data_IF_065293597349
#
_entry.id   IF_065293597349
#
_cell.length_a   1.000
_cell.length_b   1.000
_cell.length_c   1.000
_cell.angle_alpha   90.00
_cell.angle_beta   90.00
_cell.angle_gamma   90.00
#
_symmetry.space_group_name_H-M   'P 1'
#
loop_
_entity.id
_entity.type
_entity.pdbx_description
1 polymer ?
#
# COMPACT_ATOMS: atom_id res chain seq x y z
N UNK A 1 -19.52 -21.32 7.03
CA UNK A 1 -21.37 -21.93 6.71
C UNK A 1 -22.47 -21.52 7.70
N UNK A 2 -22.67 -22.17 8.82
CA UNK A 2 -23.85 -21.80 9.74
C UNK A 2 -23.80 -20.52 10.44
N UNK A 3 -22.62 -19.74 10.55
CA UNK A 3 -22.49 -18.29 10.77
C UNK A 3 -23.21 -17.30 9.78
N UNK A 4 -22.66 -18.02 8.35
CA UNK A 4 -22.91 -17.00 7.32
C UNK A 4 -24.41 -16.94 7.13
N UNK A 5 -24.64 -18.19 6.89
CA UNK A 5 -26.73 -18.20 6.68
C UNK A 5 -27.43 -17.93 7.76
N UNK A 6 -26.32 -17.36 9.15
CA UNK A 6 -27.84 -17.29 10.22
C UNK A 6 -27.50 -16.05 10.79
N UNK A 7 -26.55 -15.22 10.26
CA UNK A 7 -26.41 -14.12 10.61
C UNK A 7 -27.54 -12.96 10.08
N UNK A 8 -27.53 -12.20 11.04
CA UNK A 8 -28.47 -10.75 11.00
C UNK A 8 -27.86 -10.12 10.11
N UNK A 9 -28.55 -9.89 9.06
CA UNK A 9 -27.82 -9.05 7.69
C UNK A 9 -27.00 -7.61 8.32
N UNK A 10 -25.85 -7.20 7.39
CA UNK A 10 -25.24 -7.99 6.76
C UNK A 10 -24.54 -9.32 7.24
N UNK A 11 -24.28 -10.24 6.57
CA UNK A 11 -23.47 -11.71 6.74
C UNK A 11 -22.39 -11.28 7.15
N UNK A 12 -21.52 -12.05 7.29
CA UNK A 12 -20.19 -11.57 8.12
C UNK A 12 -19.32 -12.00 6.41
N UNK A 13 -18.15 -11.20 6.30
CA UNK A 13 -17.74 -10.95 5.49
C UNK A 13 -16.00 -11.66 5.73
N UNK A 14 -15.40 -11.41 7.39
CA UNK A 14 -14.10 -11.52 7.36
C UNK A 14 -14.18 -12.78 8.67
N UNK A 15 -13.32 -13.58 8.59
CA UNK A 15 -13.33 -14.38 9.66
C UNK A 15 -11.13 -14.44 10.20
N UNK A 16 -11.48 -13.75 11.11
CA UNK A 16 -10.44 -13.83 11.93
C UNK A 16 -9.89 -14.80 13.28
N UNK A 17 -8.96 -15.70 12.89
CA UNK A 17 -8.63 -17.35 13.70
C UNK A 17 -7.43 -16.62 14.77
N UNK A 18 -7.72 -16.24 15.67
CA UNK A 18 -6.86 -15.76 16.86
C UNK A 18 -6.17 -17.33 18.12
N UNK A 19 -4.92 -17.48 17.33
CA UNK A 19 -4.88 -18.59 17.91
C UNK A 19 -3.79 -19.79 16.86
N UNK A 20 -2.89 -19.88 17.79
CA UNK A 20 -1.72 -21.21 17.13
C UNK A 20 -2.55 -22.73 17.64
N UNK A 21 -2.44 -23.40 16.18
CA UNK A 21 -2.41 -24.96 16.15
C UNK A 21 -1.33 -25.73 15.88
N UNK A 22 -1.33 -26.96 15.69
CA UNK A 22 -0.14 -27.61 14.93
C UNK A 22 -0.89 -28.87 14.67
N UNK A 23 -0.12 -29.62 13.53
CA UNK A 23 -0.95 -31.09 13.21
C UNK A 23 -0.62 -31.89 14.77
N UNK A 24 -0.14 -31.84 15.26
CA UNK A 24 -0.31 -32.66 16.69
C UNK A 24 -0.74 -31.76 17.29
N UNK A 25 -2.20 -31.72 17.24
CA UNK A 25 -3.26 -31.41 17.91
C UNK A 25 -3.52 -32.31 19.56
N UNK A 26 -2.96 -33.64 19.05
CA UNK A 26 -3.49 -34.18 20.41
C UNK A 26 -2.46 -34.04 21.26
N UNK A 27 -1.13 -33.38 21.12
CA UNK A 27 0.49 -33.63 21.56
C UNK A 27 0.89 -35.08 22.33
N UNK A 28 0.76 -35.81 20.85
CA UNK A 28 2.13 -36.65 20.77
C UNK A 28 3.26 -36.71 20.95
N UNK A 29 3.71 -35.58 20.61
CA UNK A 29 5.07 -34.81 21.20
C UNK A 29 4.86 -34.41 22.16
N UNK A 30 5.96 -34.70 23.21
CA UNK A 30 6.18 -33.91 24.45
C UNK A 30 6.33 -32.64 23.55
N UNK A 31 6.66 -31.44 23.38
CA UNK A 31 7.51 -30.41 23.15
C UNK A 31 6.44 -30.04 22.20
N UNK A 32 5.55 -30.09 21.65
CA UNK A 32 4.64 -29.73 20.85
C UNK A 32 3.36 -28.78 21.63
N UNK A 33 3.31 -27.25 21.17
CA UNK A 33 2.57 -26.13 21.56
C UNK A 33 1.24 -26.67 22.07
N UNK A 34 0.42 -26.15 22.83
CA UNK A 34 -0.83 -26.19 23.23
C UNK A 34 -1.48 -25.68 22.04
N UNK A 35 -2.22 -26.46 21.08
CA UNK A 35 -3.31 -26.12 20.20
C UNK A 35 -4.49 -25.19 20.91
N UNK A 36 -4.43 -24.27 20.75
CA UNK A 36 -5.63 -23.03 21.23
C UNK A 36 -6.89 -23.35 19.98
N UNK A 37 -6.60 -22.36 19.00
CA UNK A 37 -7.26 -22.94 17.74
C UNK A 37 -6.97 -23.64 16.59
N UNK A 38 -7.66 -25.31 16.77
CA UNK A 38 -7.13 -25.80 15.69
C UNK A 38 -6.82 -25.49 14.68
N UNK A 39 -6.05 -26.22 13.41
CA UNK A 39 -5.65 -25.65 12.44
C UNK A 39 -6.12 -26.82 10.98
N UNK A 40 -7.06 -26.36 10.13
CA UNK A 40 -7.57 -27.35 9.39
C UNK A 40 -6.56 -28.14 8.76
N UNK A 41 -6.41 -29.07 8.78
CA UNK A 41 -5.14 -29.89 7.73
C UNK A 41 -6.17 -31.31 7.04
N UNK A 42 -5.64 -30.33 5.77
CA UNK A 42 -6.17 -31.35 4.77
C UNK A 42 -5.30 -31.82 3.73
N UNK A 43 -5.35 -32.83 2.97
CA UNK A 43 -4.44 -33.63 1.78
C UNK A 43 -4.55 -32.54 0.77
N UNK A 44 -4.29 -31.06 0.72
CA UNK A 44 -4.60 -30.34 -0.06
C UNK A 44 -3.06 -30.02 -1.25
N UNK A 45 -1.85 -30.48 -0.60
CA UNK A 45 -0.89 -30.49 -1.27
C UNK A 45 -0.35 -31.87 -2.20
N UNK A 46 -0.36 -32.02 -3.03
CA UNK A 46 -0.28 -33.37 -4.11
C UNK A 46 0.94 -34.31 -3.76
N UNK A 47 2.27 -33.57 -3.14
CA UNK A 47 3.56 -34.00 -2.97
C UNK A 47 3.67 -34.29 -1.69
N UNK A 48 3.48 -33.58 -0.50
CA UNK A 48 3.43 -33.31 1.10
C UNK A 48 2.34 -33.72 1.28
N UNK A 49 1.02 -33.94 0.87
CA UNK A 49 -0.02 -34.49 1.54
C UNK A 49 -0.73 -33.56 2.48
N UNK A 50 -0.91 -33.83 3.48
CA UNK A 50 -1.92 -33.02 4.42
C UNK A 50 -0.90 -31.88 4.95
N UNK A 51 -1.56 -30.82 4.69
CA UNK A 51 -1.23 -29.50 5.30
C UNK A 51 -2.23 -28.33 5.87
N UNK A 52 -2.09 -27.17 6.67
CA UNK A 52 -2.58 -26.25 6.80
C UNK A 52 -3.63 -25.66 5.75
N UNK A 53 -5.20 -25.56 5.74
CA UNK A 53 -5.63 -25.39 4.55
C UNK A 53 -6.88 -24.36 5.26
N UNK A 54 -6.40 -23.17 6.00
CA UNK A 54 -7.47 -22.25 6.32
C UNK A 54 -8.50 -21.93 5.61
N UNK A 55 -8.46 -21.76 4.40
CA UNK A 55 -9.52 -21.55 2.76
C UNK A 55 -10.43 -22.47 2.74
N UNK A 56 -10.74 -23.40 3.24
CA UNK A 56 -11.60 -24.72 3.33
C UNK A 56 -12.78 -24.70 4.41
N UNK A 57 -12.13 -23.94 5.30
CA UNK A 57 -13.14 -23.61 6.42
C UNK A 57 -13.98 -22.80 6.35
N UNK A 58 -13.92 -21.70 5.14
CA UNK A 58 -14.73 -20.89 4.55
C UNK A 58 -15.21 -20.99 3.06
N UNK A 59 -14.61 -21.93 2.42
CA UNK A 59 -15.32 -23.02 1.35
C UNK A 59 -16.68 -23.87 1.33
N UNK A 60 -18.26 -23.23 1.29
CA UNK A 60 -19.27 -23.44 1.87
C UNK A 60 -20.34 -23.36 0.89
N UNK A 61 -20.28 -22.86 -0.37
CA UNK A 61 -20.93 -22.48 -1.64
C UNK A 61 -21.14 -23.10 -3.08
N UNK A 62 -21.65 -22.93 -3.75
CA UNK A 62 -21.27 -23.54 -5.11
C UNK A 62 -20.93 -24.44 -5.34
N UNK A 63 -20.20 -25.43 -4.19
CA UNK A 63 -19.27 -26.86 -4.56
C UNK A 63 -18.52 -26.41 -5.53
N UNK A 64 -17.49 -25.18 -5.26
CA UNK A 64 -16.24 -25.32 -6.24
C UNK A 64 -15.39 -25.27 -4.72
N UNK A 65 -13.78 -24.83 -5.44
CA UNK A 65 -12.87 -24.91 -4.52
C UNK A 65 -12.53 -23.28 -4.07
N UNK A 66 -13.60 -22.20 -4.35
CA UNK A 66 -12.58 -20.87 -3.85
C UNK A 66 -13.76 -20.74 -2.46
N UNK A 67 -12.73 -19.74 -1.79
CA UNK A 67 -13.44 -19.05 -0.64
C UNK A 67 -14.59 -18.41 -0.74
N UNK A 68 -15.31 -18.79 0.27
CA UNK A 68 -16.75 -17.35 0.22
C UNK A 68 -16.59 -16.58 1.30
N UNK A 69 -15.43 -16.46 1.72
CA UNK A 69 -15.69 -15.52 2.93
C UNK A 69 -13.93 -14.98 3.12
N UNK A 70 -13.47 -13.89 3.88
CA UNK A 70 -11.99 -13.71 3.75
C UNK A 70 -11.57 -13.97 5.09
N UNK A 71 -10.50 -15.21 5.01
CA UNK A 71 -10.22 -15.87 6.15
C UNK A 71 -8.80 -15.31 6.75
N UNK A 72 -8.25 -15.39 7.83
CA UNK A 72 -6.53 -15.30 8.37
C UNK A 72 -6.17 -15.62 9.76
N UNK A 73 -5.54 -15.62 10.08
CA UNK A 73 -5.02 -16.39 11.74
C UNK A 73 -3.91 -15.54 11.86
N UNK A 74 -4.01 -15.11 13.56
CA UNK A 74 -2.69 -14.91 14.31
C UNK A 74 -2.25 -16.00 14.94
N UNK A 75 -1.35 -17.39 14.32
CA UNK A 75 -0.78 -17.68 15.10
C UNK A 75 -0.11 -18.17 16.09
N UNK A 76 -0.98 -17.54 17.07
CA UNK A 76 -0.48 -17.14 18.67
C UNK A 76 -0.28 -18.57 19.70
N UNK A 77 0.55 -18.65 20.24
CA UNK A 77 0.65 -19.78 21.21
C UNK A 77 0.39 -18.74 22.99
N UNK A 78 0.35 -17.56 22.92
CA UNK A 78 -0.10 -17.14 23.72
C UNK A 78 -0.84 -15.48 23.76
N UNK A 79 -1.44 -14.75 24.83
CA UNK A 79 -2.04 -13.87 24.57
C UNK A 79 -1.07 -12.22 24.57
N UNK A 80 0.66 -12.81 24.80
CA UNK A 80 1.49 -11.73 24.07
C UNK A 80 1.62 -11.51 23.20
N UNK A 81 1.52 -12.57 22.27
CA UNK A 81 1.78 -13.07 20.91
C UNK A 81 0.79 -12.42 19.69
N UNK A 82 -0.58 -12.43 20.39
CA UNK A 82 -1.85 -12.08 20.14
C UNK A 82 -1.28 -10.34 19.73
N UNK A 83 -1.33 -10.06 21.10
CA UNK A 83 -1.18 -8.57 21.45
C UNK A 83 -0.05 -8.13 20.39
N UNK A 84 0.63 -8.64 20.53
CA UNK A 84 1.72 -7.99 19.33
C UNK A 84 1.25 -7.79 17.70
N UNK A 85 0.70 -8.65 17.50
CA UNK A 85 0.15 -9.03 16.00
C UNK A 85 -1.39 -7.87 15.83
N UNK A 86 -1.79 -7.79 17.03
CA UNK A 86 -3.00 -6.83 16.71
C UNK A 86 -2.82 -4.78 17.35
N UNK A 87 -1.45 -5.03 18.25
CA UNK A 87 -1.07 -3.73 17.70
C UNK A 87 -0.27 -2.82 16.80
N UNK A 88 0.11 -4.08 15.86
CA UNK A 88 0.66 -3.75 14.94
C UNK A 88 -0.36 -3.19 13.38
N UNK A 89 -1.50 -4.22 13.93
CA UNK A 89 -2.37 -4.24 13.15
C UNK A 89 -3.00 -2.24 13.27
N UNK A 90 -3.33 -2.17 14.32
CA UNK A 90 -4.08 -1.05 14.77
C UNK A 90 -3.08 0.37 14.17
N UNK A 91 -1.96 0.18 14.65
CA UNK A 91 -0.92 1.05 14.24
C UNK A 91 -0.67 1.28 13.17
N UNK A 92 -0.43 0.14 12.64
CA UNK A 92 -0.87 0.20 10.57
C UNK A 92 -1.88 1.07 10.16
N UNK A 93 -3.00 0.61 10.68
CA UNK A 93 -4.51 1.41 10.56
C UNK A 93 -4.34 2.65 10.67
N UNK A 94 -4.33 2.69 12.09
CA UNK A 94 -4.50 4.39 12.78
C UNK A 94 -3.29 5.70 12.34
N UNK A 95 -2.00 5.04 11.87
CA UNK A 95 -1.21 6.17 11.12
C UNK A 95 -1.30 6.25 9.37
N UNK A 96 -1.85 7.12 9.09
CA UNK A 96 -1.69 7.35 7.79
C UNK A 96 0.05 7.04 7.18
N UNK A 97 0.36 6.64 6.53
CA UNK A 97 1.77 6.52 5.51
C UNK A 97 2.43 7.93 5.17
N UNK A 98 3.55 7.94 5.83
CA UNK A 98 3.78 9.77 5.85
C UNK A 98 5.25 9.12 4.78
N UNK A 99 6.20 10.08 4.10
CA UNK A 99 7.23 9.99 3.52
C UNK A 99 6.95 8.97 2.12
N UNK A 100 5.52 8.74 1.65
CA UNK A 100 5.48 8.31 0.77
C UNK A 100 6.14 6.35 0.88
N UNK A 101 6.42 5.97 2.17
CA UNK A 101 7.18 4.77 1.37
C UNK A 101 6.11 3.14 1.49
N UNK A 102 4.38 3.83 1.14
CA UNK A 102 3.84 2.72 0.77
C UNK A 102 3.82 3.30 -0.74
N UNK A 103 4.48 3.52 -1.43
CA UNK A 103 4.81 4.00 -3.16
C UNK A 103 5.88 2.66 -3.06
N UNK A 104 6.77 2.19 -2.29
CA UNK A 104 7.53 1.28 -2.69
C UNK A 104 7.41 0.06 -2.42
N UNK A 105 7.44 -0.91 -3.74
CA UNK A 105 7.79 -2.18 -3.47
C UNK A 105 8.72 -3.10 -3.85
N UNK A 106 9.34 -3.81 -2.29
CA UNK A 106 10.35 -4.32 -2.56
C UNK A 106 9.68 -5.77 -3.20
N UNK A 107 11.00 -6.28 -4.85
CA UNK A 107 10.74 -7.04 -5.61
C UNK A 107 12.26 -7.93 -4.95
N UNK A 108 11.82 -9.03 -4.36
CA UNK A 108 13.37 -9.90 -3.80
C UNK A 108 12.95 -11.40 -4.93
N UNK A 109 14.25 -11.72 -5.18
CA UNK A 109 14.55 -12.81 -6.29
C UNK A 109 15.27 -13.84 -5.72
N UNK A 110 15.34 -15.31 -5.64
CA UNK A 110 16.25 -15.75 -5.69
C UNK A 110 17.17 -16.13 -7.00
N UNK A 111 18.19 -16.50 -6.81
CA UNK A 111 18.66 -17.05 -7.83
C UNK A 111 18.33 -18.30 -8.80
N UNK A 112 18.75 -18.97 -9.98
CA UNK A 112 18.59 -19.61 -11.00
C UNK A 112 19.07 -21.03 -10.57
N UNK A 113 19.94 -20.88 -9.48
CA UNK A 113 20.62 -22.40 -8.72
C UNK A 113 18.97 -23.34 -8.58
N UNK A 114 19.27 -24.61 -8.37
CA UNK A 114 18.14 -25.74 -8.00
C UNK A 114 17.17 -25.66 -8.88
N UNK A 115 16.96 -24.96 -9.91
CA UNK A 115 15.64 -25.13 -10.63
C UNK A 115 14.66 -24.34 -10.39
N UNK A 116 13.55 -24.13 -10.83
CA UNK A 116 12.23 -23.89 -10.11
C UNK A 116 11.36 -22.58 -10.79
N UNK A 117 11.84 -22.16 -12.21
CA UNK A 117 11.51 -20.96 -13.01
C UNK A 117 12.65 -20.10 -13.13
N UNK A 118 12.36 -19.20 -13.87
CA UNK A 118 12.99 -17.61 -13.97
C UNK A 118 12.29 -16.36 -12.71
N UNK A 119 12.66 -16.69 -11.52
CA UNK A 119 12.28 -15.83 -10.12
C UNK A 119 12.19 -14.44 -10.85
N UNK A 120 13.55 -14.11 -11.65
CA UNK A 120 13.63 -12.89 -11.68
C UNK A 120 12.70 -12.07 -12.76
N UNK A 121 12.29 -13.11 -13.86
CA UNK A 121 11.01 -12.63 -14.73
C UNK A 121 10.25 -12.42 -14.20
N UNK A 122 9.24 -13.55 -13.60
CA UNK A 122 8.31 -13.36 -12.27
C UNK A 122 8.30 -11.79 -12.06
N UNK A 123 9.14 -11.40 -10.98
CA UNK A 123 9.75 -10.40 -10.75
C UNK A 123 9.21 -9.11 -11.31
N UNK A 124 9.99 -9.18 -12.53
CA UNK A 124 10.05 -8.06 -13.43
C UNK A 124 8.54 -7.70 -13.83
N UNK A 125 8.09 -9.07 -14.18
CA UNK A 125 6.54 -8.69 -14.96
C UNK A 125 5.39 -8.06 -13.87
N UNK A 126 5.80 -8.36 -12.15
CA UNK A 126 5.12 -7.24 -11.86
C UNK A 126 5.52 -6.03 -11.82
N UNK A 127 7.00 -5.41 -11.73
CA UNK A 127 7.80 -4.47 -11.65
C UNK A 127 7.43 -3.86 -13.06
N UNK A 128 7.04 -4.22 -14.22
CA UNK A 128 7.26 -3.53 -15.25
C UNK A 128 6.27 -3.80 -16.66
N UNK A 129 5.60 -5.16 -16.18
CA UNK A 129 4.51 -5.84 -17.22
C UNK A 129 2.91 -5.19 -17.12
N UNK A 130 2.64 -5.89 -18.10
CA UNK A 130 0.88 -5.81 -17.90
C UNK A 130 0.47 -6.68 -18.19
N UNK A 131 -0.88 -6.83 -17.61
CA UNK A 131 -2.36 -7.97 -17.58
C UNK A 131 -2.84 -8.51 -18.96
N UNK A 132 -2.35 -7.58 -20.02
CA UNK A 132 -2.28 -8.19 -21.50
C UNK A 132 -0.44 -7.94 -21.87
N UNK A 133 0.12 -9.43 -21.76
CA UNK A 133 2.04 -9.02 -22.39
C UNK A 133 1.73 -8.52 -23.67
N UNK A 134 0.70 -8.31 -24.84
CA UNK A 134 1.01 -7.83 -25.82
C UNK A 134 0.19 -6.31 -26.11
N UNK A 135 -0.47 -5.96 -24.88
CA UNK A 135 -0.89 -4.77 -25.20
C UNK A 135 0.26 -3.61 -24.00
N UNK A 136 1.04 -2.62 -24.70
CA UNK A 136 1.92 -2.24 -24.07
C UNK A 136 1.32 -0.85 -23.50
N UNK A 137 0.04 -0.57 -23.81
CA UNK A 137 -0.60 0.88 -23.73
C UNK A 137 -2.26 -0.16 -22.55
N UNK A 138 -1.73 -1.22 -22.08
CA UNK A 138 -2.92 -1.59 -21.15
C UNK A 138 -2.67 -1.28 -19.91
N UNK A 139 -2.90 -2.37 -19.14
CA UNK A 139 -3.38 -2.02 -17.44
C UNK A 139 -2.04 -2.83 -17.48
N UNK A 140 -1.01 -1.80 -16.19
CA UNK A 140 0.35 -2.45 -15.63
C UNK A 140 -0.20 -2.75 -14.35
N UNK A 141 0.86 -3.82 -13.58
CA UNK A 141 0.60 -4.41 -12.78
C UNK A 141 0.94 -3.40 -11.95
N UNK A 142 1.71 -3.04 -12.12
CA UNK A 142 2.39 -1.51 -10.93
C UNK A 142 2.27 0.16 -11.54
N UNK A 143 1.44 0.50 -11.42
CA UNK A 143 0.78 2.14 -11.64
C UNK A 143 1.45 3.42 -11.22
N UNK A 144 2.02 4.19 -11.62
CA UNK A 144 2.26 5.48 -10.77
C UNK A 144 1.30 5.69 -9.98
N UNK A 145 1.74 6.28 -8.70
CA UNK A 145 3.04 6.84 -8.13
C UNK A 145 3.92 5.55 -7.76
N UNK A 146 3.59 3.76 -7.83
CA UNK A 146 4.32 2.51 -7.43
C UNK A 146 5.48 2.29 -7.71
N UNK A 147 6.54 2.42 -7.26
CA UNK A 147 8.20 2.19 -7.90
C UNK A 147 8.28 1.12 -6.90
N UNK A 148 8.97 0.19 -8.33
CA UNK A 148 9.38 -1.42 -7.79
C UNK A 148 11.28 -1.43 -7.32
N UNK A 149 11.41 -1.77 -5.91
CA UNK A 149 13.03 -1.70 -5.73
C UNK A 149 13.23 -3.02 -5.70
N UNK A 150 14.19 -3.28 -6.20
CA UNK A 150 14.59 -5.03 -7.11
C UNK A 150 16.01 -5.51 -5.74
N UNK A 151 15.85 -6.60 -5.67
CA UNK A 151 17.16 -7.10 -4.56
C UNK A 151 16.77 -8.27 -5.36
N UNK A 152 17.87 -9.06 -6.32
CA UNK A 152 17.37 -10.03 -7.19
C UNK A 152 19.34 -10.77 -6.73
N UNK A 153 19.12 -11.66 -6.16
CA UNK A 153 20.72 -12.38 -5.70
C UNK A 153 21.10 -12.76 -7.02
N UNK A 154 22.58 -12.35 -7.09
CA UNK A 154 23.48 -12.55 -8.54
C UNK A 154 23.24 -11.71 -9.50
N UNK A 155 22.23 -10.82 -8.92
CA UNK A 155 22.03 -9.86 -10.47
C UNK A 155 21.85 -8.44 -9.87
N UNK A 156 20.95 -7.63 -8.59
CA UNK A 156 21.81 -6.46 -8.35
C UNK A 156 22.42 -6.52 -7.00
N UNK A 157 22.69 -7.72 -6.77
CA UNK A 157 23.33 -7.56 -5.37
C UNK A 157 24.15 -8.93 -5.19
N UNK A 158 25.20 -8.97 -4.74
CA UNK A 158 26.23 -10.40 -4.40
C UNK A 158 26.62 -11.25 -6.18
N UNK A 159 27.06 -10.08 -6.80
CA UNK A 159 26.78 -10.91 -8.71
C UNK A 159 27.40 -11.55 -8.36
N UNK A 160 28.85 -10.89 -7.91
CA UNK A 160 30.03 -11.80 -8.34
C UNK A 160 29.78 -13.00 -7.20
N UNK A 161 29.58 -13.32 -6.27
CA UNK A 161 29.43 -14.43 -5.22
C UNK A 161 28.34 -14.72 -4.68
N UNK A 162 26.90 -14.66 -5.24
CA UNK A 162 25.76 -15.24 -4.85
C UNK A 162 25.95 -16.09 -3.61
N UNK A 163 26.75 -16.64 -3.37
CA UNK A 163 26.45 -18.09 -2.71
C UNK A 163 26.72 -17.23 -1.06
N UNK A 164 27.19 -15.98 -1.19
CA UNK A 164 27.23 -14.77 0.36
C UNK A 164 26.49 -14.37 0.91
N UNK A 165 25.51 -14.19 -0.34
CA UNK A 165 23.85 -13.19 -0.06
C UNK A 165 24.36 -12.09 0.91
N UNK A 166 25.38 -11.61 1.43
CA UNK A 166 25.12 -10.32 2.33
C UNK A 166 25.18 -9.46 2.10
N UNK A 167 25.36 -8.49 0.54
CA UNK A 167 24.96 -7.50 0.03
C UNK A 167 23.41 -7.51 -0.31
N UNK A 168 22.53 -8.57 -0.72
CA UNK A 168 21.10 -9.05 -0.42
C UNK A 168 20.45 -8.53 0.56
N UNK A 169 21.44 -10.03 1.66
CA UNK A 169 20.40 -9.22 3.44
C UNK A 169 20.54 -7.65 3.79
N UNK A 170 21.89 -6.66 3.41
CA UNK A 170 22.05 -5.54 3.43
C UNK A 170 20.57 -5.15 3.21
N UNK A 171 20.58 -4.93 1.67
CA UNK A 171 20.00 -4.45 0.90
C UNK A 171 18.22 -4.49 1.13
N UNK A 172 17.97 -5.86 1.54
CA UNK A 172 16.71 -6.06 1.99
C UNK A 172 16.34 -5.26 3.12
N UNK A 173 17.47 -5.50 4.05
CA UNK A 173 16.93 -4.66 5.75
C UNK A 173 17.31 -3.13 5.58
N UNK A 174 17.93 -2.90 4.62
CA UNK A 174 17.86 -1.29 4.67
C UNK A 174 16.95 -0.58 3.85
N UNK A 175 16.56 -1.31 2.97
CA UNK A 175 14.84 -1.03 2.13
C UNK A 175 14.04 -1.50 3.04
N UNK A 176 13.66 -2.26 4.63
CA UNK A 176 12.45 -2.63 4.76
C UNK A 176 12.70 -1.42 6.01
N UNK A 177 13.18 -0.87 6.69
CA UNK A 177 13.96 -0.53 7.66
C UNK A 177 13.97 1.24 7.69
N UNK A 178 14.48 1.34 6.10
CA UNK A 178 14.74 2.86 6.10
C UNK A 178 13.94 3.46 5.22
N UNK A 179 13.82 2.77 4.05
CA UNK A 179 12.70 3.33 2.49
C UNK A 179 11.10 3.01 3.29
N UNK A 180 11.06 1.48 3.18
CA UNK A 180 10.01 0.97 3.73
C UNK A 180 9.27 1.03 2.43
N UNK A 181 8.34 -0.70 2.59
CA UNK A 181 7.76 -1.10 1.09
C UNK A 181 6.60 -1.37 1.69
N UNK A 182 5.47 -0.99 0.54
CA UNK A 182 4.15 -1.72 1.09
C UNK A 182 4.09 -3.08 1.42
N UNK A 183 4.51 -3.54 -0.08
CA UNK A 183 4.87 -5.21 -0.47
C UNK A 183 6.22 -5.39 -0.19
N UNK A 184 6.42 -6.47 0.37
CA UNK A 184 7.58 -7.19 0.29
C UNK A 184 7.64 -8.48 -0.15
N UNK A 185 7.75 -8.43 -1.30
CA UNK A 185 7.47 -9.95 -2.83
C UNK A 185 8.76 -10.42 -2.53
N UNK A 186 8.68 -11.90 -2.37
CA UNK A 186 9.88 -12.91 -2.50
C UNK A 186 9.47 -14.07 -3.39
N UNK A 187 10.03 -14.55 -4.37
CA UNK A 187 10.08 -15.26 -5.40
C UNK A 187 11.37 -15.87 -5.46
N UNK A 188 10.87 -17.42 -5.13
CA UNK A 188 12.33 -18.00 -5.45
C UNK A 188 12.17 -19.71 -4.41
N UNK A 189 13.19 -20.33 -3.90
CA UNK A 189 13.13 -21.42 -3.35
C UNK A 189 13.15 -21.20 -1.69
N UNK A 190 12.59 -21.69 -0.84
CA UNK A 190 12.42 -22.04 0.34
C UNK A 190 12.15 -22.65 1.30
N UNK A 191 12.96 -22.92 2.48
CA UNK A 191 12.40 -23.45 3.58
C UNK A 191 11.89 -23.08 4.55
N UNK A 192 10.90 -23.96 5.96
CA UNK A 192 10.68 -23.47 6.17
C UNK A 192 10.95 -22.16 7.00
N UNK A 193 12.17 -21.85 7.58
CA UNK A 193 12.53 -20.76 8.22
C UNK A 193 13.69 -19.76 7.13
N UNK A 194 13.91 -20.35 5.78
CA UNK A 194 14.63 -19.17 5.10
C UNK A 194 14.20 -18.67 4.11
N UNK A 195 14.41 -17.80 3.20
CA UNK A 195 14.69 -17.76 1.84
C UNK A 195 15.78 -17.86 1.29
N UNK A 196 15.45 -18.70 0.11
CA UNK A 196 16.66 -18.84 -0.21
C UNK A 196 17.88 -19.92 0.20
N UNK A 197 17.99 -21.24 -0.54
CA UNK A 197 19.88 -21.92 -0.03
C UNK A 197 20.94 -20.61 1.14
N UNK A 198 20.94 -19.51 0.71
CA UNK A 198 22.18 -18.70 0.80
C UNK A 198 21.37 -17.66 2.17
N UNK A 199 20.05 -17.69 2.63
CA UNK A 199 19.20 -17.19 3.75
C UNK A 199 19.74 -15.76 3.26
N UNK A 200 18.57 -15.57 2.49
CA UNK A 200 17.98 -14.30 2.02
C UNK A 200 17.36 -13.62 3.37
N UNK A 201 16.60 -13.75 3.68
CA UNK A 201 16.08 -13.70 5.24
C UNK A 201 15.79 -14.62 5.67
N UNK A 202 15.72 -15.10 7.01
CA UNK A 202 15.42 -15.95 7.94
C UNK A 202 15.29 -15.57 9.36
N UNK A 203 15.45 -15.93 10.57
CA UNK A 203 14.46 -15.59 11.89
C UNK A 203 15.34 -14.48 12.42
N UNK A 204 16.81 -14.26 11.97
CA UNK A 204 17.61 -13.21 12.71
C UNK A 204 17.69 -12.19 12.15
N UNK A 205 17.52 -12.14 10.63
CA UNK A 205 17.17 -10.76 9.97
C UNK A 205 15.63 -10.54 10.29
N UNK A 206 15.08 -11.27 10.43
CA UNK A 206 13.47 -10.52 10.69
C UNK A 206 13.22 -10.29 11.98
N UNK A 207 13.77 -10.58 12.92
CA UNK A 207 14.17 -10.13 14.44
C UNK A 207 14.84 -8.95 14.48
N UNK A 208 15.46 -8.89 13.63
CA UNK A 208 16.34 -7.47 13.74
C UNK A 208 15.81 -5.99 13.14
N UNK A 209 14.75 -6.51 12.26
CA UNK A 209 13.71 -5.32 11.42
C UNK A 209 13.21 -4.21 12.84
N UNK A 210 13.34 -3.50 12.10
CA UNK A 210 12.81 -1.70 12.78
C UNK A 210 11.51 -1.14 12.28
N UNK A 211 11.41 -1.49 11.60
CA UNK A 211 10.32 -0.71 10.97
C UNK A 211 8.92 -0.59 11.72
N UNK A 212 8.71 -0.50 12.85
CA UNK A 212 7.41 -0.58 13.14
C UNK A 212 6.46 0.62 13.06
N UNK A 213 6.89 1.85 12.57
CA UNK A 213 6.17 2.83 11.32
C UNK A 213 6.01 2.77 10.27
N UNK A 214 6.49 1.73 9.48
CA UNK A 214 6.34 1.39 8.38
C UNK A 214 6.44 0.33 7.79
N UNK A 215 5.28 -0.81 8.28
CA UNK A 215 5.54 -1.96 8.43
C UNK A 215 4.88 -2.48 7.32
N UNK A 216 5.34 -3.60 6.55
CA UNK A 216 4.74 -4.06 5.33
C UNK A 216 4.57 -5.09 5.35
N UNK A 217 3.22 -5.57 3.97
CA UNK A 217 2.71 -7.25 4.01
C UNK A 217 3.78 -7.87 2.89
N UNK A 218 4.01 -9.01 3.79
CA UNK A 218 4.69 -9.59 3.14
C UNK A 218 4.27 -11.10 2.19
N UNK A 219 4.66 -11.05 1.19
CA UNK A 219 4.08 -12.13 -0.29
C UNK A 219 5.19 -13.38 -0.05
N UNK A 220 5.01 -14.30 0.35
CA UNK A 220 5.94 -15.84 0.40
C UNK A 220 5.50 -16.37 -0.79
N UNK A 221 5.97 -15.90 -1.88
CA UNK A 221 5.87 -16.42 -3.41
C UNK A 221 6.70 -18.09 -3.36
N UNK A 222 7.17 -18.67 -2.26
CA UNK A 222 8.16 -19.65 -2.49
C UNK A 222 7.38 -21.11 -1.13
N UNK A 223 7.79 -22.20 -1.16
CA UNK A 223 7.32 -23.02 -0.26
C UNK A 223 7.88 -22.85 1.08
N UNK A 224 6.51 -23.72 2.12
CA UNK A 224 7.11 -23.63 3.34
C UNK A 224 7.40 -22.58 4.31
N UNK A 225 6.74 -21.15 3.38
CA UNK A 225 7.38 -19.94 4.72
C UNK A 225 5.89 -20.11 5.27
N UNK A 226 4.77 -19.90 5.27
CA UNK A 226 4.22 -20.39 6.03
C UNK A 226 3.22 -21.24 6.89
N UNK A 227 4.92 -22.55 7.10
CA UNK A 227 4.25 -23.56 7.85
C UNK A 227 3.95 -23.47 8.68
N UNK A 228 3.05 -22.76 9.73
CA UNK A 228 2.88 -22.33 11.01
C UNK A 228 2.12 -23.26 11.86
N UNK A 229 2.21 -24.87 11.18
CA UNK A 229 1.18 -26.16 11.93
C UNK A 229 2.58 -26.73 12.54
N UNK A 230 3.37 -26.67 11.79
CA UNK A 230 5.08 -27.85 12.21
C UNK A 230 4.72 -27.94 13.55
N UNK A 231 4.75 -29.10 14.46
CA UNK A 231 4.89 -29.52 15.46
C UNK A 231 6.22 -29.07 16.31
N UNK A 232 6.00 -28.10 16.90
CA UNK A 232 7.12 -26.93 17.34
C UNK A 232 8.08 -27.77 18.16
N UNK A 233 8.95 -27.88 17.36
CA UNK A 233 10.16 -28.83 18.08
C UNK A 233 11.26 -27.62 18.53
N UNK A 234 10.45 -26.51 18.53
CA UNK A 234 11.54 -25.12 19.38
C UNK A 234 11.65 -24.09 18.14
N UNK A 235 11.38 -24.21 16.85
CA UNK A 235 11.44 -23.33 15.76
C UNK A 235 9.93 -22.93 15.59
N UNK A 236 9.65 -21.74 14.89
CA UNK A 236 8.64 -21.20 14.40
C UNK A 236 8.84 -21.35 12.63
N UNK A 237 7.82 -21.12 11.83
CA UNK A 237 8.17 -20.78 10.71
C UNK A 237 8.69 -19.16 10.55
N UNK A 238 9.46 -18.93 8.90
CA UNK A 238 9.71 -17.57 8.89
C UNK A 238 8.50 -16.66 9.43
N UNK A 239 7.45 -16.97 8.69
CA UNK A 239 5.85 -15.97 8.74
C UNK A 239 5.74 -15.49 10.06
N UNK A 240 5.73 -16.66 10.87
CA UNK A 240 5.52 -16.39 12.28
C UNK A 240 6.97 -15.47 12.98
N UNK A 241 7.88 -15.16 12.33
CA UNK A 241 8.84 -15.01 12.83
C UNK A 241 9.17 -13.29 12.26
N UNK A 242 8.99 -12.97 11.81
CA UNK A 242 8.67 -11.29 11.38
C UNK A 242 7.04 -10.80 11.53
N UNK A 243 5.99 -11.66 11.96
CA UNK A 243 4.87 -11.36 12.58
C UNK A 243 4.97 -11.21 13.55
N UNK A 244 5.70 -11.66 14.52
CA UNK A 244 6.04 -11.52 16.23
C UNK A 244 7.43 -10.74 16.34
N UNK A 245 7.68 -10.24 15.85
CA UNK A 245 8.91 -9.10 15.76
C UNK A 245 7.82 -8.07 16.51
N UNK A 246 8.16 -7.58 17.89
CA UNK A 246 7.64 -6.24 18.15
C UNK A 246 8.19 -4.72 17.95
N UNK A 247 9.17 -4.94 17.62
CA UNK A 247 9.65 -3.98 16.92
C UNK A 247 9.98 -2.95 15.45
N UNK A 248 9.60 -4.30 14.33
CA UNK A 248 8.91 -3.79 13.05
C UNK A 248 9.18 -5.58 12.28
N UNK A 249 8.88 -6.09 11.18
CA UNK A 249 8.69 -6.90 10.44
C UNK A 249 7.33 -6.82 10.00
N UNK A 250 6.36 -7.37 9.46
CA UNK A 250 5.43 -7.54 8.67
C UNK A 250 4.23 -7.06 9.62
N UNK A 251 3.19 -6.68 9.14
CA UNK A 251 1.50 -6.52 9.56
C UNK A 251 0.86 -7.56 9.07
N UNK A 252 1.14 -8.32 8.19
CA UNK A 252 0.69 -9.33 7.48
C UNK A 252 1.45 -10.23 6.89
N UNK A 253 1.16 -11.81 6.42
CA UNK A 253 1.75 -12.30 5.61
C UNK A 253 1.03 -13.50 4.80
N UNK A 254 1.16 -13.09 3.24
CA UNK A 254 0.47 -13.99 2.36
C UNK A 254 1.26 -15.32 2.38
N UNK A 255 1.57 -16.40 2.42
CA UNK A 255 2.43 -17.28 2.86
C UNK A 255 1.38 -18.94 2.60
N UNK A 256 2.27 -20.08 1.95
CA UNK A 256 2.12 -20.86 1.84
C UNK A 256 2.81 -22.27 2.68
N UNK A 257 1.61 -23.37 3.04
CA UNK A 257 1.86 -24.27 4.02
C UNK A 257 2.69 -25.49 3.17
N UNK A 258 2.57 -25.47 2.19
CA UNK A 258 2.96 -26.34 1.32
C UNK A 258 4.51 -26.19 0.32
N UNK A 259 4.93 -27.29 -0.67
CA UNK A 259 5.37 -27.24 -2.17
C UNK A 259 4.42 -26.00 -2.47
N UNK A 260 4.86 -25.87 -3.73
CA UNK A 260 4.53 -24.76 -5.01
C UNK A 260 5.21 -24.78 -6.03
N UNK A 261 4.55 -23.86 -6.77
CA UNK A 261 5.50 -24.03 -8.14
C UNK A 261 5.67 -22.20 -8.57
N UNK A 262 6.67 -21.79 -8.99
CA UNK A 262 6.72 -20.22 -8.86
C UNK A 262 5.66 -19.94 -10.07
N UNK A 263 5.57 -20.51 -11.27
CA UNK A 263 4.19 -20.63 -12.59
C UNK A 263 2.99 -20.18 -11.94
N UNK A 264 2.17 -20.94 -10.73
CA UNK A 264 1.29 -20.65 -10.26
C UNK A 264 1.10 -19.97 -9.07
N UNK A 265 2.62 -19.47 -8.48
CA UNK A 265 2.53 -18.67 -7.72
C UNK A 265 2.54 -16.84 -8.17
N UNK A 266 3.06 -16.80 -9.37
CA UNK A 266 3.01 -15.89 -10.26
C UNK A 266 1.47 -15.48 -10.87
N UNK A 267 0.37 -15.96 -10.87
CA UNK A 267 -1.21 -16.07 -11.28
C UNK A 267 -1.69 -15.93 -10.03
N UNK A 268 -1.48 -16.17 -8.67
CA UNK A 268 -1.75 -15.33 -7.08
C UNK A 268 -1.35 -14.07 -7.22
N UNK A 269 -0.27 -13.58 -7.44
CA UNK A 269 0.43 -12.20 -7.30
C UNK A 269 0.15 -11.40 -8.29
N UNK A 270 -0.12 -11.74 -9.61
CA UNK A 270 -0.98 -11.22 -10.59
C UNK A 270 -2.16 -10.73 -10.51
N UNK A 271 -3.29 -11.70 -9.84
CA UNK A 271 -4.37 -11.55 -9.25
C UNK A 271 -4.77 -10.60 -7.81
N UNK A 272 -3.57 -10.40 -7.05
CA UNK A 272 -3.36 -9.86 -6.16
C UNK A 272 -3.28 -8.26 -6.47
N UNK A 273 -2.19 -7.52 -7.38
CA UNK A 273 -1.45 -6.61 -7.80
C UNK A 273 -3.02 -5.58 -9.15
N UNK A 274 -3.35 -7.04 -9.59
CA UNK A 274 -4.83 -5.82 -10.30
C UNK A 274 -5.72 -5.93 -9.11
N UNK A 275 -5.97 -6.64 -8.48
CA UNK A 275 -7.09 -6.39 -6.99
C UNK A 275 -6.72 -4.69 -6.24
N UNK A 276 -5.23 -4.71 -5.82
CA UNK A 276 -5.09 -4.01 -5.00
C UNK A 276 -4.66 -2.35 -6.15
N UNK A 277 -4.12 -2.64 -7.11
CA UNK A 277 -3.78 -1.01 -7.72
C UNK A 277 -4.90 -0.90 -9.08
N UNK A 278 -5.72 -1.79 -9.46
CA UNK A 278 -6.49 -1.42 -10.45
C UNK A 278 -7.79 -1.73 -10.01
N UNK A 279 -7.85 -2.36 -9.40
CA UNK A 279 -9.59 -2.48 -8.96
C UNK A 279 -9.62 -1.86 -7.56
N UNK A 280 -8.93 -1.30 -6.99
CA UNK A 280 -8.88 -0.28 -5.46
C UNK A 280 -9.54 -1.06 -4.34
N UNK A 281 -9.26 -2.25 -4.76
CA UNK A 281 -8.97 -3.34 -3.41
C UNK A 281 -8.60 -3.40 -2.39
N UNK A 282 -9.34 -2.29 -1.13
CA UNK A 282 -8.22 -2.06 0.04
C UNK A 282 -8.26 -3.13 1.42
N UNK A 283 -9.29 -4.25 1.15
CA UNK A 283 -8.98 -5.31 2.44
C UNK A 283 -8.01 -6.31 1.84
N UNK A 284 -7.08 -6.48 2.56
CA UNK A 284 -6.11 -7.47 2.25
C UNK A 284 -6.91 -8.82 1.96
N UNK A 285 -7.67 -9.25 2.96
CA UNK A 285 -8.36 -10.44 2.40
C UNK A 285 -9.33 -11.04 1.35
N UNK A 286 -9.52 -9.64 0.72
CA UNK A 286 -9.85 -9.75 -0.14
C UNK A 286 -9.66 -9.43 -1.75
N UNK A 287 -8.52 -8.77 -1.40
CA UNK A 287 -7.07 -8.79 -2.16
C UNK A 287 -6.36 -10.53 -2.99
N UNK A 288 -6.38 -10.55 -1.51
CA UNK A 288 -6.46 -12.20 -1.69
C UNK A 288 -6.69 -13.13 -2.49
N UNK A 289 -7.94 -13.35 -1.89
CA UNK A 289 -9.29 -14.11 -2.24
C UNK A 289 -9.26 -13.58 -4.26
N UNK A 290 -9.16 -12.57 -4.55
CA UNK A 290 -8.94 -12.22 -5.82
C UNK A 290 -7.67 -12.75 -6.64
N UNK A 291 -6.51 -12.69 -5.72
CA UNK A 291 -5.51 -13.61 -6.50
C UNK A 291 -5.45 -14.89 -6.43
N UNK A 292 -6.55 -15.76 -5.74
CA UNK A 292 -6.94 -17.03 -5.89
C UNK A 292 -7.80 -16.95 -6.89
N UNK A 293 -8.68 -16.33 -7.05
CA UNK A 293 -9.71 -16.48 -8.08
C UNK A 293 -9.33 -16.15 -9.43
N UNK A 294 -7.87 -15.02 -9.43
CA UNK A 294 -7.34 -15.04 -10.80
C UNK A 294 -6.49 -16.21 -11.45
N UNK A 295 -5.69 -17.14 -10.48
CA UNK A 295 -5.63 -18.20 -10.65
C UNK A 295 -5.90 -19.61 -11.23
N UNK A 296 -7.01 -19.68 -10.35
CA UNK A 296 -8.41 -20.47 -10.96
C UNK A 296 -8.98 -20.07 -12.10
N UNK A 297 -9.29 -18.87 -12.56
CA UNK A 297 -10.17 -18.29 -14.13
C UNK A 297 -8.94 -18.10 -14.97
N UNK A 298 -7.79 -18.12 -14.90
CA UNK A 298 -6.47 -17.96 -15.74
C UNK A 298 -5.31 -18.73 -15.74
N UNK A 299 -5.14 -19.78 -14.72
CA UNK A 299 -3.99 -20.84 -14.85
C UNK A 299 -4.70 -21.82 -16.33
N UNK A 300 -3.75 -22.69 -16.38
CA UNK A 300 -3.87 -24.21 -17.04
C UNK A 300 -4.95 -24.86 -15.98
N UNK A 301 -6.49 -25.23 -16.70
CA UNK A 301 -7.06 -25.63 -15.84
C UNK A 301 -6.98 -26.61 -15.12
N UNK A 302 -7.13 -27.06 -13.53
CA UNK A 302 -7.04 -27.53 -12.49
C UNK A 302 -5.57 -27.83 -12.02
N UNK A 303 -4.33 -27.15 -12.78
CA UNK A 303 -3.13 -27.08 -13.03
C UNK A 303 -2.66 -26.75 -11.48
N UNK A 304 -2.87 -25.93 -10.99
CA UNK A 304 -2.45 -25.18 -9.25
C UNK A 304 -3.95 -25.08 -8.42
N UNK A 305 -4.77 -25.47 -8.83
CA UNK A 305 -5.58 -25.55 -7.67
C UNK A 305 -5.32 -25.63 -6.18
N UNK A 306 -4.48 -26.57 -5.98
CA UNK A 306 -4.00 -26.67 -4.45
C UNK A 306 -3.31 -25.27 -4.00
N UNK A 307 -2.58 -24.30 -5.03
CA UNK A 307 -2.21 -23.34 -4.26
C UNK A 307 -3.10 -22.38 -3.66
N UNK A 308 -4.59 -22.70 -3.79
CA UNK A 308 -5.83 -22.03 -3.36
C UNK A 308 -5.89 -22.54 -1.90
N UNK A 309 -5.89 -23.40 -1.22
CA UNK A 309 -5.77 -23.84 -0.33
C UNK A 309 -4.56 -24.24 0.73
N UNK A 310 -3.62 -24.06 0.01
CA UNK A 310 -2.04 -23.93 0.40
C UNK A 310 -1.63 -22.44 0.68
N UNK A 311 -2.04 -21.20 0.16
CA UNK A 311 -1.51 -20.58 0.59
C UNK A 311 -2.92 -19.68 1.71
N UNK A 312 -2.22 -19.49 2.30
CA UNK A 312 -3.26 -18.82 3.77
C UNK A 312 -2.67 -17.69 4.16
N UNK A 313 -3.64 -16.83 4.48
CA UNK A 313 -3.63 -15.08 5.54
C UNK A 313 -2.81 -15.43 6.80
N UNK A 314 -1.46 -15.23 7.12
CA UNK A 314 -1.34 -14.64 8.37
C UNK A 314 -1.33 -13.43 8.80
N UNK A 315 -2.19 -13.18 9.68
CA UNK A 315 -2.77 -11.42 9.24
C UNK A 315 -4.21 -11.63 9.82
N UNK A 316 -4.56 -10.24 9.73
CA UNK A 316 -6.00 -9.85 9.65
C UNK A 316 -6.46 -10.23 8.10
N UNK A 317 -7.50 -10.44 7.54
CA UNK A 317 -8.24 -10.72 6.55
C UNK A 317 -8.87 -9.22 6.04
N UNK A 318 -9.17 -8.80 7.77
CA UNK A 318 -9.77 -7.32 7.13
C UNK A 318 -9.16 -5.75 6.78
N UNK A 319 -7.76 -6.07 7.32
CA UNK A 319 -6.15 -5.43 7.41
C UNK A 319 -6.45 -4.41 6.03
N UNK A 320 -6.86 -3.64 6.25
CA UNK A 320 -6.65 -1.94 5.45
C UNK A 320 -5.65 -1.77 4.76
N UNK A 321 -5.29 -2.04 3.22
CA UNK A 321 -4.09 -1.75 3.36
C UNK A 321 -3.95 -0.31 2.88
N UNK A 322 -2.75 0.06 3.21
CA UNK A 322 -2.28 1.55 3.41
C UNK A 322 -2.04 2.02 1.96
N UNK A 323 -2.88 1.43 0.73
CA UNK A 323 -2.33 2.49 -0.72
C UNK A 323 -2.26 3.69 -0.83
N UNK A 324 -1.49 4.15 -1.49
CA UNK A 324 -1.17 5.26 -1.89
C UNK A 324 -2.46 6.52 -1.73
N UNK A 325 -2.64 7.15 -0.86
CA UNK A 325 -4.31 7.82 -0.94
C UNK A 325 -3.23 9.09 -1.64
N UNK A 326 -3.62 9.35 -3.06
CA UNK A 326 -3.75 10.92 -4.06
C UNK A 326 -4.17 11.57 -3.35
N UNK A 327 -3.08 12.78 -2.64
CA UNK A 327 -3.42 13.73 -1.48
C UNK A 327 -4.06 14.77 -2.81
N UNK A 328 -5.77 14.44 -2.67
CA UNK A 328 -6.01 15.05 -3.29
C UNK A 328 -5.58 16.90 -3.57
N UNK A 329 -5.78 17.77 -5.04
CA UNK A 329 -5.52 18.95 -5.09
C UNK A 329 -5.98 19.47 -4.35
N UNK A 330 -5.64 21.23 -3.45
CA UNK A 330 -6.83 21.46 -2.64
C UNK A 330 -7.81 22.19 -3.47
N UNK A 331 -9.14 22.20 -2.88
CA UNK A 331 -10.31 22.32 -3.10
C UNK A 331 -10.18 23.78 -2.98
N UNK A 332 -10.36 24.64 -3.86
CA UNK A 332 -10.70 26.35 -3.55
C UNK A 332 -12.14 26.51 -3.72
N UNK A 333 -12.86 27.18 -2.48
CA UNK A 333 -14.14 27.07 -2.35
C UNK A 333 -14.63 28.90 -3.11
N UNK A 334 -13.27 29.75 -3.47
CA UNK A 334 -13.65 30.68 -4.66
C UNK A 334 -12.74 31.66 -4.34
N UNK A 335 -12.39 32.31 -5.20
CA UNK A 335 -11.54 34.11 -5.91
C UNK A 335 -11.77 34.53 -5.94
N UNK A 336 -11.44 35.86 -5.17
CA UNK A 336 -12.29 37.27 -4.98
C UNK A 336 -11.14 37.96 -5.24
N UNK A 337 -11.81 39.51 -6.22
CA UNK A 337 -10.76 40.94 -5.92
C UNK A 337 -11.74 41.56 -5.70
N UNK A 338 -11.45 42.67 -4.79
CA UNK A 338 -12.34 43.52 -4.32
C UNK A 338 -11.14 45.02 -4.30
N UNK A 339 -11.61 46.01 -4.70
CA UNK A 339 -11.07 47.54 -4.44
C UNK A 339 -10.55 47.79 -2.99
N UNK A 340 -9.81 48.22 -2.48
CA UNK A 340 -9.69 48.90 -1.13
C UNK A 340 -9.33 50.42 -1.53
N UNK A 341 -9.16 51.34 -0.34
CA UNK A 341 -8.18 52.59 -0.84
C UNK A 341 -7.10 52.87 -0.86
N UNK A 342 -6.06 51.16 -0.48
CA UNK A 342 -4.29 51.00 -0.77
C UNK A 342 -3.94 50.09 -1.84
N UNK A 343 -5.13 49.57 -2.33
CA UNK A 343 -5.31 48.44 -3.90
C UNK A 343 -6.40 47.63 -4.01
N UNK A 344 -5.72 46.71 -4.65
CA UNK A 344 -6.70 45.09 -5.19
C UNK A 344 -6.81 44.26 -3.29
N UNK A 345 -7.47 43.96 -3.07
CA UNK A 345 -7.44 42.72 -1.67
C UNK A 345 -7.98 41.43 -2.71
N UNK A 346 -6.90 40.45 -3.17
CA UNK A 346 -7.42 39.39 -3.96
C UNK A 346 -7.50 38.84 -2.42
N UNK A 347 -8.76 37.86 -2.43
CA UNK A 347 -9.09 36.62 -1.12
C UNK A 347 -9.49 35.38 -1.62
N UNK A 348 -9.05 34.19 -1.36
CA UNK A 348 -9.56 33.07 -1.48
C UNK A 348 -9.54 31.99 -0.23
N UNK A 349 -10.08 31.27 -0.24
CA UNK A 349 -10.93 30.15 0.60
C UNK A 349 -10.44 28.82 0.08
N UNK A 350 -9.40 27.81 0.86
CA UNK A 350 -9.09 26.42 0.54
C UNK A 350 -10.41 26.14 1.49
N UNK A 351 -10.90 24.63 1.21
CA UNK A 351 -11.73 23.82 1.50
C UNK A 351 -11.02 22.97 2.88
N UNK A 352 -10.10 22.27 1.76
CA UNK A 352 -8.85 21.51 2.17
C UNK A 352 -7.82 21.74 1.68
N UNK A 353 -6.48 20.96 2.74
CA UNK A 353 -4.84 21.96 2.20
C UNK A 353 -4.14 20.40 1.98
N UNK A 354 -4.57 19.30 1.86
CA UNK A 354 -3.70 18.13 2.22
C UNK A 354 -2.16 18.24 1.40
N UNK A 355 -1.89 18.93 0.41
CA UNK A 355 -1.12 18.92 -0.18
C UNK A 355 -0.21 20.24 -0.78
N UNK A 356 -0.86 21.26 -0.15
CA UNK A 356 -0.30 22.35 -0.48
C UNK A 356 0.70 22.82 0.40
N UNK A 357 2.05 23.23 -0.55
CA UNK A 357 2.81 24.23 -0.49
C UNK A 357 2.47 25.53 0.10
N UNK A 358 1.68 25.99 -0.87
CA UNK A 358 1.44 27.75 -1.32
C UNK A 358 0.36 28.39 -2.48
N UNK A 359 0.69 29.93 -2.61
CA UNK A 359 0.20 29.97 -3.34
C UNK A 359 1.07 31.29 -4.29
N UNK A 360 1.29 31.74 -5.43
CA UNK A 360 1.35 32.73 -5.86
C UNK A 360 -0.05 33.66 -6.87
N UNK A 361 0.43 34.76 -6.71
CA UNK A 361 -0.51 35.28 -7.41
C UNK A 361 -0.10 35.99 -8.55
N UNK A 362 -1.12 35.52 -9.48
CA UNK A 362 -1.01 36.21 -10.90
C UNK A 362 -1.67 36.93 -11.22
N UNK A 363 -1.55 38.07 -11.87
CA UNK A 363 -2.40 39.06 -12.63
C UNK A 363 -2.28 39.11 -13.90
N UNK A 364 -2.95 40.02 -14.84
CA UNK A 364 -3.05 40.82 -16.10
C UNK A 364 -3.98 41.48 -16.28
N UNK A 365 -3.28 42.40 -17.34
CA UNK A 365 -4.40 43.40 -17.49
C UNK A 365 -5.32 43.24 -18.67
N UNK A 366 -5.18 42.02 -19.11
CA UNK A 366 -6.36 40.68 -19.91
C UNK A 366 -6.92 39.77 -19.41
N UNK A 367 -7.93 39.31 -20.02
CA UNK A 367 -8.66 38.35 -19.28
C UNK A 367 -8.24 36.86 -19.62
N UNK A 368 -7.45 37.18 -20.89
CA UNK A 368 -6.50 35.65 -21.31
C UNK A 368 -5.54 36.18 -21.51
N UNK A 369 -4.69 37.18 -20.64
CA UNK A 369 -3.50 36.84 -20.55
C UNK A 369 -2.79 37.93 -21.14
N UNK A 370 -1.36 37.69 -21.24
CA UNK A 370 -0.39 36.98 -20.44
C UNK A 370 -0.48 37.25 -19.03
N UNK A 371 -0.13 35.84 -18.34
CA UNK A 371 -0.62 36.55 -16.53
C UNK A 371 0.86 36.27 -16.35
N UNK A 372 1.58 37.60 -15.36
CA UNK A 372 2.58 37.74 -14.61
C UNK A 372 2.17 37.42 -13.07
N UNK A 373 3.32 36.60 -12.41
CA UNK A 373 3.38 36.42 -10.83
C UNK A 373 3.82 38.22 -10.35
N UNK A 374 3.06 38.19 -9.24
CA UNK A 374 3.41 39.80 -8.40
C UNK A 374 3.54 39.68 -7.13
N UNK A 375 3.54 38.69 -6.74
CA UNK A 375 4.28 38.32 -4.74
C UNK A 375 5.39 37.96 -5.23
N UNK A 376 5.74 38.43 -4.69
CA UNK A 376 7.74 38.27 -3.92
C UNK A 376 7.90 37.00 -3.38
N UNK A 377 7.62 36.65 -2.11
CA UNK A 377 7.58 34.96 -1.72
C UNK A 377 6.83 34.74 -2.13
N UNK A 378 6.56 33.48 -1.43
CA UNK A 378 5.60 32.53 -1.78
C UNK A 378 4.96 32.73 -0.62
N UNK A 379 3.73 32.95 -0.74
CA UNK A 379 2.39 32.73 0.57
C UNK A 379 2.43 31.42 0.96
N UNK A 380 2.70 30.79 2.03
CA UNK A 380 2.45 29.61 2.68
C UNK A 380 0.97 29.13 2.88
N UNK A 381 0.98 27.59 2.86
CA UNK A 381 -0.25 27.01 3.07
C UNK A 381 -0.58 27.07 4.61
N UNK A 382 -1.81 27.63 5.48
CA UNK A 382 -1.64 27.61 6.88
C UNK A 382 -2.00 26.61 7.49
N UNK A 383 -2.64 25.67 6.73
CA UNK A 383 -3.58 24.06 7.16
C UNK A 383 -2.82 23.29 6.39
N UNK A 384 -1.30 23.24 5.52
CA UNK A 384 -0.95 22.45 4.78
C UNK A 384 -0.63 21.19 5.56
N UNK A 385 -0.96 20.22 4.88
CA UNK A 385 -1.02 18.32 5.05
C UNK A 385 -2.14 18.32 6.06
N UNK A 386 -2.76 18.98 6.15
CA UNK A 386 -4.63 18.48 6.90
C UNK A 386 -5.19 18.06 6.22
N UNK A 387 -6.94 17.67 6.68
CA UNK A 387 -7.93 17.98 6.09
C UNK A 387 -9.01 19.28 5.99
N UNK A 388 -8.03 20.12 6.42
CA UNK A 388 -9.09 21.52 6.96
C UNK A 388 -8.45 22.38 6.12
N UNK A 389 -9.54 23.77 5.70
CA UNK A 389 -9.06 24.32 4.90
C UNK A 389 -8.48 25.77 5.74
N UNK A 390 -8.42 27.23 5.28
CA UNK A 390 -7.70 28.08 5.62
C UNK A 390 -7.97 29.49 4.72
N UNK A 391 -8.24 30.53 5.17
CA UNK A 391 -9.09 32.14 4.35
C UNK A 391 -7.41 32.72 3.97
N UNK A 392 -7.25 33.18 3.18
CA UNK A 392 -6.07 33.90 2.57
C UNK A 392 -6.33 35.26 1.93
N UNK A 393 -5.55 36.09 1.76
CA UNK A 393 -5.23 37.79 1.08
C UNK A 393 -4.24 37.75 0.71
N UNK A 394 -3.88 38.30 -0.25
CA UNK A 394 -3.26 39.57 -0.71
C UNK A 394 -3.57 40.71 -0.79
N UNK A 395 -2.72 41.70 -0.79
CA UNK A 395 -2.86 43.20 -1.22
C UNK A 395 -2.16 43.78 -2.37
N UNK A 396 -2.50 43.26 -3.64
CA UNK A 396 -2.14 44.08 -5.03
C UNK A 396 -2.20 46.00 -4.72
N UNK A 397 -0.87 46.66 -4.28
CA UNK A 397 -0.88 48.03 -4.02
C UNK A 397 -0.30 48.84 -5.51
N UNK A 398 -0.71 48.02 -6.41
CA UNK A 398 0.65 48.08 -7.35
C UNK A 398 -0.31 48.40 -8.62
N UNK A 399 -1.23 49.24 -8.72
CA UNK A 399 -2.55 48.94 -9.39
C UNK A 399 -2.54 50.68 -9.95
N UNK A 400 -3.04 50.63 -11.35
CA UNK A 400 -2.98 51.74 -12.08
C UNK A 400 -4.62 52.34 -11.88
N UNK A 401 -5.28 53.74 -11.71
CA UNK A 401 -6.37 54.19 -11.77
C UNK A 401 -6.78 54.06 -13.21
N UNK A 402 -8.63 53.24 -13.32
CA UNK A 402 -9.09 53.19 -14.06
C UNK A 402 -8.43 51.89 -15.38
N UNK A 403 -8.01 50.95 -14.73
CA UNK A 403 -7.59 49.96 -15.41
C UNK A 403 -7.92 48.48 -14.53
N UNK A 404 -8.64 47.68 -15.83
CA UNK A 404 -8.92 46.21 -14.87
C UNK A 404 -7.81 45.61 -15.34
N UNK A 405 -7.93 44.65 -13.67
CA UNK A 405 -7.08 43.65 -13.54
C UNK A 405 -7.40 42.45 -13.33
N UNK A 406 -7.00 41.21 -13.64
CA UNK A 406 -7.25 40.17 -13.93
C UNK A 406 -6.68 39.37 -12.87
N UNK A 407 -7.11 38.26 -11.85
CA UNK A 407 -5.93 37.55 -11.08
C UNK A 407 -6.56 35.93 -11.39
N UNK A 408 -5.37 35.33 -10.99
CA UNK A 408 -5.42 34.08 -11.01
C UNK A 408 -4.65 33.44 -9.10
N UNK A 409 -4.68 32.16 -8.95
CA UNK A 409 -3.77 31.39 -8.18
C UNK A 409 -2.90 30.33 -8.85
N UNK A 410 -1.81 30.55 -8.57
CA UNK A 410 -0.57 29.72 -8.96
C UNK A 410 -0.56 28.93 -7.63
N UNK A 411 -1.47 27.25 -7.66
CA UNK A 411 -1.35 26.81 -6.35
C UNK A 411 0.08 25.63 -6.57
N UNK A 412 0.96 25.98 -5.62
CA UNK A 412 2.19 25.07 -5.47
C UNK A 412 2.31 24.05 -4.56
N UNK A 413 1.90 22.48 -5.07
CA UNK A 413 1.99 21.61 -4.28
C UNK A 413 3.58 21.00 -3.75
N UNK A 414 3.59 20.09 -2.21
CA UNK A 414 4.60 19.45 -2.01
C UNK A 414 5.49 18.84 -2.75
N UNK A 415 4.89 18.35 -3.78
CA UNK A 415 5.36 17.45 -4.65
C UNK A 415 6.24 18.25 -5.77
N UNK A 416 6.37 19.67 -5.57
CA UNK A 416 6.84 20.99 -7.19
C UNK A 416 6.02 20.79 -8.11
N UNK A 417 4.65 20.18 -8.29
CA UNK A 417 4.48 20.62 -8.85
C UNK A 417 3.39 21.78 -9.18
N UNK A 418 2.44 22.54 -9.77
CA UNK A 418 1.54 24.00 -10.27
C UNK A 418 0.55 23.34 -11.23
N UNK A 419 -0.57 24.14 -10.25
CA UNK A 419 -1.73 24.53 -11.24
C UNK A 419 -2.17 25.69 -11.16
N UNK A 420 -2.70 26.26 -11.91
CA UNK A 420 -3.24 27.83 -12.05
C UNK A 420 -4.99 27.14 -11.81
N UNK A 421 -5.41 28.25 -11.33
CA UNK A 421 -6.84 28.35 -10.84
C UNK A 421 -7.43 30.09 -10.99
N UNK A 422 -9.04 29.52 -11.56
CA UNK A 422 -9.70 30.34 -11.06
C UNK A 422 -9.46 31.83 -12.37
N UNK A 423 -10.43 33.14 -11.98
CA UNK A 423 -10.07 33.99 -12.64
C UNK A 423 -10.86 35.41 -11.96
N UNK A 424 -10.72 36.44 -11.10
CA UNK A 424 -10.98 37.40 -10.69
C UNK A 424 -10.80 38.86 -11.25
N UNK A 425 -11.80 39.71 -11.16
CA UNK A 425 -11.26 40.89 -11.91
C UNK A 425 -11.44 42.43 -10.81
N UNK A 426 -11.30 43.01 -10.55
CA UNK A 426 -11.48 44.03 -10.23
C UNK A 426 -10.80 45.11 -10.93
N UNK A 427 -11.25 46.96 -10.57
CA UNK A 427 -10.61 48.08 -10.82
C UNK A 427 -10.16 48.99 -9.64
N UNK A 428 -9.27 49.90 -10.13
CA UNK A 428 -9.17 51.16 -8.92
C UNK A 428 -10.11 52.29 -9.45
N UNK A 429 -11.06 52.65 -8.84
CA UNK A 429 -11.61 53.75 -9.44
C UNK A 429 -11.43 55.17 -9.34
N UNK A 430 -11.51 56.09 -10.58
CA UNK A 430 -11.00 57.25 -10.05
C UNK A 430 -11.65 57.92 -9.50
N UNK A 431 -10.77 58.73 -8.34
CA UNK A 431 -11.68 59.93 -7.81
C UNK A 431 -12.39 61.09 -7.80
N UNK A 432 -13.42 60.60 -8.02
CA UNK A 432 -14.65 61.84 -8.14
C UNK A 432 -14.55 63.00 -7.53
N UNK A 433 -14.34 64.00 -8.03
CA UNK A 433 -14.22 65.56 -7.17
C UNK A 433 -15.42 65.78 -7.70
N UNK A 434 -16.49 66.38 -6.37
CA UNK A 434 -17.42 67.33 -6.72
C UNK A 434 -16.73 68.20 -6.73
N UNK A 435 -16.95 69.42 -8.13
CA UNK A 435 -16.41 70.83 -8.06
C UNK A 435 -18.36 71.57 -7.51
N UNK A 436 -18.36 71.80 -6.65
CA UNK A 436 -18.69 72.82 -5.96
C UNK A 436 -18.70 74.30 -6.54
N UNK A 437 -19.35 74.84 -7.84
CA UNK A 437 -19.31 76.07 -7.96
C UNK A 437 -20.05 76.95 -7.63
N UNK A 438 -19.62 77.81 -6.61
CA UNK A 438 -20.70 79.01 -6.42
C UNK A 438 -21.26 79.85 -7.27
N UNK A 439 -22.60 80.16 -7.32
CA UNK A 439 -23.58 80.48 -7.96
C UNK A 439 -23.47 82.05 -7.53
N UNK A 440 -23.00 82.79 -7.94
CA UNK A 440 -23.43 84.33 -7.38
C UNK A 440 -24.41 85.18 -7.85
N UNK A 441 -25.72 85.45 -7.25
CA UNK A 441 -26.87 85.94 -7.79
C UNK A 441 -26.52 87.40 -7.86
N UNK A 442 -27.00 87.73 -9.35
CA UNK A 442 -27.32 89.61 -9.05
C UNK A 442 -28.77 89.60 -9.47
#
# INVERSE_FOLDING_TARGET
>A
AYAHANWQPPAPRFVLMAGGGTSDMRQYFSNSKKTYVPTMIYPSDPILGETATDSRLVTFLNNDILPDMDIGRFPAFSANEVGIMVSKTISYESAPPRDEWNTNILLISDDLEGGGGDFYAFSDTLANGYADPNDPFGTKFLPYPYTPTKVYLGRTCDTNNPSVANECRTAIADTINNQGALFVSYVGHAQTRNWAIEKLMDPTLAQSLTNADKLSIFLGMACFEGFFHEPPTGSRSLSESYLLNPNGGAVASWSPTGFGVATGHDYLEQGLFLAVFQNGVQQLGTAMTAGKEHLYYNAPQHKYDDLIDTFNLLGDPALHIQTYVARTAVQIAGLTATYHDNGILVAWETLDEPDLLGFNILRSPAPDGPFGQINGDLIAGKSSGTPTGADYTYLDANVETGVVYWYRLEILNLDGTSVEYGLAASQKAADSHLIFVPVAAR
#
